data_IF_202981485346
#
_entry.id   IF_202981485346
#
_cell.length_a   1.000
_cell.length_b   1.000
_cell.length_c   1.000
_cell.angle_alpha   90.00
_cell.angle_beta   90.00
_cell.angle_gamma   90.00
#
_symmetry.space_group_name_H-M   'P 1'
#
loop_
_entity.id
_entity.type
_entity.pdbx_description
1 polymer ?
#
# COMPACT_ATOMS: atom_id res chain seq x y z
N UNK A 1 -2.27 -24.07 5.17
CA UNK A 1 -3.05 -22.78 5.03
C UNK A 1 -2.36 -21.71 5.92
N UNK A 2 -1.86 -20.63 5.43
CA UNK A 2 -1.65 -19.54 6.09
C UNK A 2 -2.66 -18.79 6.86
N UNK A 3 -3.11 -19.14 8.17
CA UNK A 3 -4.08 -17.59 8.69
C UNK A 3 -3.49 -16.54 8.43
N UNK A 4 -3.91 -15.54 7.40
CA UNK A 4 -3.62 -14.26 6.85
C UNK A 4 -4.38 -13.70 8.87
N UNK A 5 -3.51 -13.91 9.49
CA UNK A 5 -4.33 -12.52 10.71
C UNK A 5 -4.42 -10.96 10.39
N UNK A 6 -5.55 -11.07 10.82
CA UNK A 6 -6.00 -10.14 10.41
C UNK A 6 -5.62 -8.76 11.21
N UNK A 7 -4.52 -8.45 10.77
CA UNK A 7 -4.17 -7.14 11.45
C UNK A 7 -4.86 -6.03 11.11
N UNK A 8 -4.46 -4.90 12.32
CA UNK A 8 -4.74 -3.59 11.74
C UNK A 8 -3.97 -3.01 10.10
N UNK A 9 -3.20 -3.64 9.76
CA UNK A 9 -2.45 -2.73 8.26
C UNK A 9 -3.21 -3.87 7.27
N UNK A 10 -3.52 -5.16 7.31
CA UNK A 10 -4.42 -5.61 6.51
C UNK A 10 -5.99 -5.08 6.10
N UNK A 11 -6.58 -4.65 7.32
CA UNK A 11 -7.74 -3.93 7.18
C UNK A 11 -7.40 -2.73 6.95
N UNK A 12 -6.64 -1.83 7.09
CA UNK A 12 -6.87 -0.84 6.50
C UNK A 12 -5.96 -1.00 4.45
N UNK A 13 -5.22 -1.73 4.33
CA UNK A 13 -5.49 -1.84 3.16
C UNK A 13 -6.36 -2.36 2.32
N UNK A 14 -7.50 -2.43 2.86
CA UNK A 14 -8.46 -2.91 2.06
C UNK A 14 -9.69 -1.45 1.54
N UNK A 15 -9.24 -0.87 2.67
CA UNK A 15 -9.85 0.65 2.39
C UNK A 15 -8.81 1.80 1.30
N UNK A 16 -9.24 2.84 0.80
CA UNK A 16 -8.97 3.27 -0.24
C UNK A 16 -8.20 4.37 1.16
N UNK A 17 -8.59 5.31 1.74
CA UNK A 17 -8.08 5.74 2.90
C UNK A 17 -6.98 5.11 3.58
N UNK A 18 -7.17 3.78 4.36
CA UNK A 18 -6.24 3.08 5.34
C UNK A 18 -4.76 2.07 4.08
N UNK A 19 -5.28 2.47 3.05
CA UNK A 19 -3.94 2.28 1.85
C UNK A 19 -3.29 3.69 1.54
N UNK A 20 -3.79 4.61 1.56
CA UNK A 20 -3.58 5.75 1.35
C UNK A 20 -2.20 6.10 2.48
N UNK A 21 -3.14 5.80 3.64
CA UNK A 21 -2.24 6.15 5.16
C UNK A 21 -1.11 5.51 5.25
N UNK A 22 -1.07 4.08 4.89
CA UNK A 22 0.16 3.51 5.16
C UNK A 22 1.30 3.67 4.23
N UNK A 23 0.67 4.16 2.78
CA UNK A 23 1.65 4.99 2.05
C UNK A 23 2.64 5.81 2.66
N UNK A 24 1.88 6.81 3.10
CA UNK A 24 2.60 8.00 3.61
C UNK A 24 2.96 7.84 5.40
N UNK A 25 2.57 7.04 6.12
CA UNK A 25 3.23 6.47 7.17
C UNK A 25 5.03 5.61 6.94
N UNK A 26 4.82 4.98 5.19
CA UNK A 26 5.75 4.22 5.59
C UNK A 26 6.40 5.36 4.32
N UNK A 27 6.18 6.66 3.61
CA UNK A 27 6.95 7.45 3.33
C UNK A 27 7.86 8.37 4.42
N UNK A 28 6.84 8.85 5.68
CA UNK A 28 7.20 9.54 6.76
C UNK A 28 8.48 8.56 7.48
N UNK A 29 8.38 7.13 7.92
CA UNK A 29 9.42 6.36 8.39
C UNK A 29 10.52 6.31 7.54
N UNK A 30 10.62 6.36 6.36
CA UNK A 30 11.29 5.58 5.16
C UNK A 30 13.04 6.34 5.33
N UNK A 31 12.83 8.15 5.58
CA UNK A 31 13.64 9.20 6.07
C UNK A 31 14.53 9.40 4.39
N UNK A 32 13.37 9.04 3.77
CA UNK A 32 13.52 9.62 2.09
C UNK A 32 15.24 8.57 1.09
N UNK A 33 15.27 7.41 2.22
CA UNK A 33 15.64 6.20 1.33
C UNK A 33 15.27 5.87 0.35
N UNK A 34 14.06 5.69 -0.66
CA UNK A 34 13.02 5.33 -1.31
C UNK A 34 12.44 6.43 -2.02
N UNK A 35 12.29 6.30 -3.25
CA UNK A 35 11.52 7.00 -3.91
C UNK A 35 9.91 6.96 -3.53
N UNK A 36 9.13 7.46 -3.72
CA UNK A 36 7.49 7.09 -3.49
C UNK A 36 6.97 6.26 -4.46
N UNK A 37 7.41 6.33 -5.62
CA UNK A 37 7.21 4.70 -6.48
C UNK A 37 7.96 3.36 -5.82
N UNK A 38 8.42 3.61 -5.46
CA UNK A 38 9.38 2.20 -4.81
C UNK A 38 8.78 1.92 -3.65
N UNK A 39 8.37 2.89 -2.68
CA UNK A 39 7.51 2.54 -1.49
C UNK A 39 6.51 2.19 -1.86
N UNK A 40 5.88 2.31 -2.98
CA UNK A 40 4.26 2.08 -3.31
C UNK A 40 4.69 1.08 -4.08
N UNK A 41 5.57 0.36 -4.34
CA UNK A 41 5.71 -0.72 -5.07
C UNK A 41 5.83 -2.07 -3.57
N UNK A 42 6.45 -1.75 -2.94
CA UNK A 42 6.97 -2.43 -1.81
C UNK A 42 5.03 -2.82 -1.00
N UNK A 43 4.46 -1.60 -0.53
CA UNK A 43 3.29 -1.89 -0.18
C UNK A 43 2.25 -2.84 -1.47
N UNK A 44 2.41 -2.43 -2.76
CA UNK A 44 1.45 -2.77 -3.43
C UNK A 44 2.01 -4.58 -3.66
N UNK A 45 3.35 -4.61 -3.39
CA UNK A 45 3.12 -6.50 -3.33
C UNK A 45 2.77 -7.01 -2.31
N UNK A 46 2.61 -6.08 -1.06
CA UNK A 46 2.11 -6.77 0.06
C UNK A 46 1.06 -7.20 0.19
N UNK A 47 0.03 -6.02 -0.45
CA UNK A 47 -1.17 -5.87 -0.84
C UNK A 47 -1.55 -7.42 -2.24
N UNK A 48 -0.61 -7.59 -2.88
CA UNK A 48 -0.93 -8.51 -3.68
C UNK A 48 -0.21 -9.72 -3.09
N UNK A 49 0.36 -10.08 -2.19
CA UNK A 49 0.65 -11.12 -1.20
C UNK A 49 -0.65 -11.73 -0.64
N UNK A 50 -1.31 -10.76 0.27
CA UNK A 50 -2.09 -10.86 1.15
C UNK A 50 -3.79 -11.11 0.47
N UNK A 51 -4.10 -10.27 -0.87
CA UNK A 51 -5.03 -10.19 -1.35
C UNK A 51 -5.22 -10.87 -3.01
N UNK A 52 -4.04 -11.29 -3.23
CA UNK A 52 -3.79 -12.10 -4.68
C UNK A 52 -4.24 -11.32 -5.57
N UNK A 53 -4.07 -10.08 -5.61
CA UNK A 53 -4.78 -8.90 -6.87
C UNK A 53 -4.19 -7.72 -6.55
N UNK A 54 -3.84 -7.21 -7.89
CA UNK A 54 -3.43 -5.75 -7.61
C UNK A 54 -4.35 -4.71 -6.64
N UNK A 55 -4.25 -4.08 -6.41
CA UNK A 55 -5.02 -2.64 -6.03
C UNK A 55 -5.22 -1.66 -6.72
N UNK A 56 -4.05 -1.09 -7.29
CA UNK A 56 -3.94 -0.23 -8.27
C UNK A 56 -2.86 -0.99 -9.86
N UNK A 57 -3.50 0.00 -10.87
CA UNK A 57 -2.69 -0.99 -12.38
C UNK A 57 -0.93 -0.21 -12.34
N UNK A 58 -0.86 1.04 -11.73
CA UNK A 58 0.39 1.77 -11.74
C UNK A 58 0.81 2.33 -10.64
N UNK A 59 1.44 2.75 -9.93
CA UNK A 59 2.14 4.15 -9.10
C UNK A 59 1.05 5.58 -9.65
N UNK A 60 1.14 5.70 -10.75
CA UNK A 60 0.35 6.92 -11.36
C UNK A 60 -1.05 7.02 -11.12
N UNK A 61 -1.39 5.31 -11.45
CA UNK A 61 -3.12 5.28 -11.23
C UNK A 61 -3.65 5.61 -9.64
N UNK A 62 -2.54 4.75 -8.99
CA UNK A 62 -2.50 4.95 -7.54
C UNK A 62 -2.46 7.06 -6.98
N UNK A 63 -1.19 7.47 -7.66
CA UNK A 63 -1.30 8.68 -6.92
C UNK A 63 -2.77 9.56 -7.78
N UNK A 64 -2.75 9.27 -9.25
CA UNK A 64 -4.27 10.07 -9.37
C UNK A 64 -5.53 9.66 -8.69
N UNK A 65 -5.69 8.28 -8.14
CA UNK A 65 -6.63 7.94 -7.33
C UNK A 65 -6.40 8.86 -5.80
N UNK A 66 -5.43 9.11 -5.15
CA UNK A 66 -4.70 9.44 -3.97
C UNK A 66 -5.53 11.26 -4.00
N UNK A 67 -4.88 11.72 -5.27
CA UNK A 67 -5.06 13.10 -5.18
C UNK A 67 -6.49 13.50 -5.65
N UNK A 68 -7.24 12.91 -5.80
CA UNK A 68 -8.51 13.00 -6.25
C UNK A 68 -9.21 13.04 -4.74
#
# INVERSE_FOLDING_TARGET
METNELTPRILKMTTKTGFVELFWEAVNADQQQHTHEEIYDILEKEYQQVFKRRRYTSFKSFRRRRDQ
#
